data_IF_900349787912
#
_entry.id   IF_900349787912
#
_cell.length_a   1.000
_cell.length_b   1.000
_cell.length_c   1.000
_cell.angle_alpha   90.00
_cell.angle_beta   90.00
_cell.angle_gamma   90.00
#
_symmetry.space_group_name_H-M   'P 1'
#
loop_
_entity.id
_entity.type
_entity.pdbx_description
1 polymer ?
#
# COMPACT_ATOMS: atom_id res chain seq x y z
N UNK A 1 -19.10 -21.91 -14.19
CA UNK A 1 -19.04 -21.18 -12.97
C UNK A 1 -19.17 -21.32 -11.90
N UNK A 2 -18.36 -21.03 -11.39
CA UNK A 2 -18.19 -21.15 -10.10
C UNK A 2 -19.02 -20.07 -9.12
N UNK A 3 -19.93 -21.02 -8.27
CA UNK A 3 -20.87 -20.45 -7.76
C UNK A 3 -20.35 -20.34 -6.26
N UNK A 4 -19.05 -18.81 -5.99
CA UNK A 4 -18.15 -18.52 -5.10
C UNK A 4 -18.90 -17.68 -4.16
N UNK A 5 -19.24 -17.04 -3.14
CA UNK A 5 -19.78 -16.30 -2.29
C UNK A 5 -19.59 -14.91 -2.52
N UNK A 6 -20.08 -13.72 -2.41
CA UNK A 6 -19.96 -12.33 -2.53
C UNK A 6 -18.55 -12.14 -1.54
N UNK A 7 -18.18 -12.97 -0.62
CA UNK A 7 -17.16 -12.76 0.47
C UNK A 7 -15.80 -13.46 -0.14
N UNK A 8 -15.84 -14.42 -0.80
CA UNK A 8 -15.16 -14.97 -1.77
C UNK A 8 -13.97 -14.33 -2.64
N UNK A 9 -15.15 -13.29 -2.81
CA UNK A 9 -14.69 -12.30 -4.18
C UNK A 9 -14.46 -10.80 -3.36
N UNK A 10 -14.76 -10.65 -2.28
CA UNK A 10 -14.12 -9.24 -1.33
C UNK A 10 -13.08 -9.93 -0.91
N UNK A 11 -12.26 -11.10 -0.69
CA UNK A 11 -11.36 -11.32 -0.26
C UNK A 11 -10.02 -11.34 -1.82
N UNK A 12 -10.64 -12.00 -2.56
CA UNK A 12 -9.76 -11.62 -3.74
C UNK A 12 -9.49 -10.91 -4.65
N UNK A 13 -10.86 -10.50 -4.74
CA UNK A 13 -10.51 -9.03 -5.86
C UNK A 13 -10.67 -7.52 -5.26
N UNK A 14 -11.67 -7.85 -3.83
CA UNK A 14 -11.61 -6.34 -3.32
C UNK A 14 -10.80 -5.10 -3.13
N UNK A 15 -9.76 -5.64 -2.62
CA UNK A 15 -8.81 -4.77 -2.69
C UNK A 15 -8.32 -3.89 -4.23
N UNK A 16 -8.43 -5.07 -4.88
CA UNK A 16 -7.80 -4.34 -6.55
C UNK A 16 -9.22 -3.12 -7.00
N UNK A 17 -10.14 -3.94 -6.81
CA UNK A 17 -11.97 -3.05 -7.40
C UNK A 17 -11.79 -1.67 -6.35
N UNK A 18 -11.54 -2.01 -4.64
CA UNK A 18 -11.77 -0.21 -4.13
C UNK A 18 -10.36 0.43 -4.71
N UNK A 19 -8.99 -0.23 -5.37
CA UNK A 19 -8.20 0.96 -5.93
C UNK A 19 -8.80 0.99 -7.60
N UNK A 20 -9.07 0.70 -8.06
CA UNK A 20 -9.67 0.96 -9.31
C UNK A 20 -10.88 2.02 -9.33
N UNK A 21 -11.62 1.72 -8.55
CA UNK A 21 -12.72 2.68 -8.68
C UNK A 21 -12.61 3.70 -8.01
N UNK A 22 -11.59 4.29 -6.59
CA UNK A 22 -10.91 5.23 -6.24
C UNK A 22 -10.45 6.12 -7.46
N UNK A 23 -9.31 5.12 -8.14
CA UNK A 23 -8.32 5.72 -9.24
C UNK A 23 -9.43 6.54 -10.00
N UNK A 24 -10.29 5.72 -10.61
CA UNK A 24 -10.86 6.19 -11.77
C UNK A 24 -11.76 7.54 -11.40
N UNK A 25 -12.72 7.39 -10.01
CA UNK A 25 -13.01 8.67 -9.84
C UNK A 25 -12.12 9.70 -9.87
N UNK A 26 -11.24 9.87 -9.15
CA UNK A 26 -10.29 11.01 -8.92
C UNK A 26 -9.69 11.45 -10.24
N UNK A 27 -9.29 11.02 -11.17
CA UNK A 27 -9.14 10.98 -12.22
C UNK A 27 -9.97 11.33 -13.40
N UNK A 28 -10.85 11.37 -13.42
CA UNK A 28 -12.18 12.00 -14.11
C UNK A 28 -12.32 13.10 -13.63
N UNK A 29 -12.70 13.23 -12.16
CA UNK A 29 -13.16 14.57 -11.10
C UNK A 29 -11.49 15.73 -11.48
N UNK A 30 -10.70 15.31 -11.47
CA UNK A 30 -9.96 15.90 -11.66
C UNK A 30 -9.18 16.54 -13.53
N UNK A 31 -9.73 15.66 -13.97
CA UNK A 31 -9.64 15.50 -15.88
C UNK A 31 -10.73 16.68 -16.16
N UNK A 32 -12.27 16.71 -15.29
CA UNK A 32 -13.16 17.45 -15.35
C UNK A 32 -12.86 18.72 -15.23
N UNK A 33 -12.78 18.83 -14.30
CA UNK A 33 -11.71 20.52 -13.37
C UNK A 33 -10.88 21.05 -14.21
N UNK A 34 -9.95 19.94 -14.67
CA UNK A 34 -8.91 20.62 -15.84
C UNK A 34 -9.75 21.43 -16.94
N UNK A 35 -10.78 20.50 -17.52
CA UNK A 35 -11.58 20.91 -18.37
C UNK A 35 -12.44 22.41 -18.66
N UNK A 36 -12.99 22.26 -16.77
CA UNK A 36 -14.03 23.45 -15.91
C UNK A 36 -12.91 25.09 -16.53
N UNK A 37 -11.64 24.65 -15.75
CA UNK A 37 -11.01 25.75 -15.60
C UNK A 37 -9.95 26.55 -16.70
N UNK A 38 -9.41 25.68 -17.97
CA UNK A 38 -8.69 25.82 -18.82
C UNK A 38 -9.41 25.81 -20.23
N UNK A 39 -8.96 26.74 -21.18
CA UNK A 39 -9.17 26.67 -22.54
C UNK A 39 -8.64 25.23 -23.32
N UNK A 40 -8.65 24.53 -23.66
CA UNK A 40 -7.52 23.39 -23.96
C UNK A 40 -8.04 23.01 -25.62
N UNK A 41 -6.86 23.55 -26.28
CA UNK A 41 -6.88 23.31 -27.97
C UNK A 41 -6.64 22.36 -28.38
N UNK A 42 -5.48 21.45 -27.77
CA UNK A 42 -5.09 20.36 -27.90
C UNK A 42 -4.68 18.99 -27.09
N UNK A 43 -3.99 17.99 -27.13
CA UNK A 43 -3.51 17.45 -26.53
C UNK A 43 -2.54 16.09 -26.69
N UNK A 44 -2.00 15.46 -26.34
CA UNK A 44 -0.89 14.35 -26.82
C UNK A 44 -1.00 13.26 -26.36
N UNK A 45 -1.50 12.05 -26.73
CA UNK A 45 -1.04 11.13 -26.08
C UNK A 45 -0.32 9.74 -26.68
N UNK A 46 -0.12 8.98 -25.81
CA UNK A 46 0.96 7.44 -26.64
C UNK A 46 -0.27 6.56 -27.34
N UNK A 47 0.14 6.48 -28.48
CA UNK A 47 -0.67 5.15 -29.06
C UNK A 47 -0.39 3.89 -28.52
N UNK A 48 -1.25 3.14 -28.25
CA UNK A 48 -1.47 1.94 -27.63
C UNK A 48 -2.88 0.90 -28.10
N UNK A 49 -2.08 0.05 -27.71
CA UNK A 49 -2.96 -1.12 -28.09
C UNK A 49 -4.29 -1.75 -27.58
N UNK A 50 -5.43 -2.52 -27.82
CA UNK A 50 -6.34 -2.77 -27.08
C UNK A 50 -5.98 -3.51 -26.30
N UNK A 51 -6.14 -2.97 -25.01
CA UNK A 51 -5.72 -3.83 -23.38
C UNK A 51 -4.69 -4.20 -22.96
N UNK A 52 -3.57 -2.94 -24.20
CA UNK A 52 -2.00 -2.82 -23.50
C UNK A 52 -1.95 -2.11 -21.86
N UNK A 53 -3.22 -1.72 -21.54
CA UNK A 53 -3.00 -1.34 -19.80
C UNK A 53 -3.63 -2.31 -19.13
N UNK A 54 -3.59 -3.92 -19.28
CA UNK A 54 -4.24 -4.95 -18.56
C UNK A 54 -2.86 -5.53 -17.78
N UNK A 55 -3.15 -5.52 -16.49
CA UNK A 55 -2.34 -5.89 -15.61
C UNK A 55 -2.03 -7.56 -15.74
N UNK A 56 -1.15 -8.07 -15.37
CA UNK A 56 -1.24 -9.74 -14.67
C UNK A 56 -1.33 -10.36 -13.59
N UNK A 57 -1.00 -9.35 -12.56
CA UNK A 57 -1.03 -9.19 -11.36
C UNK A 57 -1.75 -7.70 -10.44
N UNK A 58 -2.45 -7.90 -9.71
CA UNK A 58 -2.83 -6.45 -8.87
C UNK A 58 -1.60 -6.14 -8.34
N UNK A 59 -0.31 -6.21 -8.05
CA UNK A 59 1.13 -6.14 -7.41
C UNK A 59 1.21 -4.74 -8.39
N UNK A 60 1.18 -5.12 -10.12
CA UNK A 60 1.50 -4.48 -10.66
C UNK A 60 1.47 -3.25 -10.91
N UNK A 61 -0.08 -2.67 -10.32
CA UNK A 61 -0.62 -1.57 -10.36
C UNK A 61 -0.60 -0.72 -9.26
N UNK A 62 0.14 -1.77 -7.89
CA UNK A 62 0.50 -0.96 -6.71
C UNK A 62 1.77 -0.41 -6.80
N UNK A 63 2.52 -1.34 -7.36
CA UNK A 63 3.87 -0.90 -7.25
C UNK A 63 4.28 0.34 -8.16
N UNK A 64 5.15 1.09 -7.59
CA UNK A 64 5.87 2.42 -8.22
C UNK A 64 6.79 2.61 -8.95
N UNK A 65 7.75 1.15 -9.02
CA UNK A 65 8.55 0.43 -9.61
C UNK A 65 7.70 0.29 -10.92
N UNK A 66 6.80 -0.57 -11.24
CA UNK A 66 6.06 -0.66 -12.42
C UNK A 66 5.34 0.16 -13.12
N UNK A 67 4.91 1.38 -12.10
CA UNK A 67 3.91 2.27 -12.81
C UNK A 67 4.82 3.43 -13.99
N UNK A 68 4.57 3.12 -14.92
CA UNK A 68 5.14 3.71 -16.06
C UNK A 68 4.46 5.09 -16.71
N UNK A 69 4.86 6.40 -16.27
CA UNK A 69 4.07 7.65 -17.05
C UNK A 69 3.69 7.32 -18.46
N UNK A 70 3.81 6.32 -19.41
CA UNK A 70 3.26 6.62 -20.43
C UNK A 70 1.13 5.54 -20.30
N UNK A 71 1.77 4.50 -19.40
CA UNK A 71 0.31 4.08 -19.21
C UNK A 71 -0.65 5.18 -18.43
N UNK A 72 -0.18 6.09 -17.54
CA UNK A 72 -1.14 6.90 -17.20
C UNK A 72 -1.40 8.07 -18.37
N UNK A 73 -0.72 8.11 -18.85
CA UNK A 73 -0.90 9.16 -20.19
C UNK A 73 -1.99 8.19 -20.70
N UNK A 74 -1.73 7.13 -21.29
CA UNK A 74 -3.10 6.23 -21.88
C UNK A 74 -3.95 6.42 -20.96
N UNK A 75 -3.99 5.85 -19.72
CA UNK A 75 -5.38 5.88 -18.89
C UNK A 75 -6.12 6.94 -19.25
N UNK A 76 -5.54 8.32 -18.56
CA UNK A 76 -5.96 9.52 -18.59
C UNK A 76 -7.15 9.61 -20.20
N UNK A 77 -6.30 9.80 -21.54
CA UNK A 77 -6.34 10.12 -22.54
C UNK A 77 -8.06 8.58 -22.78
N UNK A 78 -7.70 7.31 -22.60
CA UNK A 78 -9.00 6.58 -22.32
C UNK A 78 -10.44 7.21 -21.50
N UNK A 79 -9.68 7.92 -20.55
CA UNK A 79 -10.74 8.59 -19.82
C UNK A 79 -11.34 9.79 -20.79
N UNK A 80 -10.52 10.49 -20.90
CA UNK A 80 -10.97 12.28 -21.85
C UNK A 80 -11.91 11.68 -23.13
N UNK A 81 -11.63 10.54 -23.46
CA UNK A 81 -12.17 10.17 -24.88
C UNK A 81 -13.86 9.75 -24.75
N UNK A 82 -14.11 9.57 -23.49
CA UNK A 82 -15.35 9.28 -22.91
C UNK A 82 -16.39 10.35 -22.11
N UNK A 83 -15.69 11.57 -22.01
CA UNK A 83 -16.17 12.57 -21.16
C UNK A 83 -16.72 13.21 -22.58
N UNK A 84 -17.69 13.57 -22.56
CA UNK A 84 -18.16 14.50 -23.48
C UNK A 84 -18.12 15.84 -23.64
N UNK A 85 -17.22 16.67 -22.81
CA UNK A 85 -16.63 17.96 -22.77
C UNK A 85 -15.21 17.85 -23.42
N UNK A 86 -14.85 16.66 -23.44
CA UNK A 86 -13.30 16.72 -24.03
C UNK A 86 -13.22 17.08 -25.84
N UNK A 87 -13.82 17.84 -26.26
CA UNK A 87 -13.93 18.29 -27.76
C UNK A 87 -12.69 18.55 -28.22
N UNK A 88 -11.72 18.44 -28.41
CA UNK A 88 -10.56 18.39 -28.66
C UNK A 88 -9.55 17.59 -29.71
N UNK A 89 -8.57 18.06 -30.34
CA UNK A 89 -7.74 17.06 -31.13
C UNK A 89 -6.76 16.04 -30.42
N UNK A 90 -6.57 14.77 -30.87
CA UNK A 90 -5.77 14.39 -29.44
C UNK A 90 -4.81 13.68 -30.79
N UNK A 91 -3.47 14.44 -30.56
CA UNK A 91 -2.24 13.88 -31.20
C UNK A 91 -1.55 12.76 -31.10
N UNK A 92 -1.20 11.94 -31.88
CA UNK A 92 -0.82 10.49 -30.81
C UNK A 92 0.69 10.25 -31.37
N UNK A 93 1.29 9.88 -30.63
CA UNK A 93 2.96 9.38 -30.91
C UNK A 93 3.28 8.30 -30.39
N UNK A 94 4.12 7.64 -31.05
CA UNK A 94 4.37 6.07 -30.87
C UNK A 94 5.71 6.07 -29.56
N UNK A 95 5.61 5.38 -28.77
CA UNK A 95 6.37 5.50 -27.62
C UNK A 95 8.07 4.50 -28.37
N UNK A 96 8.72 5.65 -27.78
CA UNK A 96 10.15 5.18 -28.26
C UNK A 96 10.56 3.82 -27.32
N UNK A 97 11.15 2.74 -28.29
CA UNK A 97 11.51 1.64 -26.93
C UNK A 97 12.99 2.04 -26.81
N UNK A 98 13.53 3.12 -26.59
CA UNK A 98 14.68 3.33 -26.33
C UNK A 98 14.42 3.86 -24.70
N UNK A 99 13.21 4.52 -24.25
CA UNK A 99 12.41 4.59 -23.25
C UNK A 99 12.32 3.51 -22.31
N UNK A 100 12.71 2.26 -22.66
CA UNK A 100 12.82 1.63 -21.47
C UNK A 100 13.51 2.07 -20.30
N UNK A 101 13.27 2.73 -19.51
CA UNK A 101 13.43 2.73 -18.68
C UNK A 101 13.85 1.63 -18.06
N UNK A 102 15.66 1.31 -17.90
CA UNK A 102 16.38 0.14 -16.98
C UNK A 102 15.95 0.53 -15.49
N UNK A 103 14.42 0.22 -14.95
CA UNK A 103 14.49 0.31 -13.59
C UNK A 103 15.14 -0.90 -12.57
N UNK A 104 16.11 -1.60 -13.69
CA UNK A 104 16.81 -2.75 -12.91
C UNK A 104 18.25 -1.86 -12.55
N UNK A 105 17.74 -0.64 -12.41
CA UNK A 105 18.64 0.11 -11.08
C UNK A 105 18.35 -0.08 -9.70
N UNK A 106 18.96 -1.55 -9.98
CA UNK A 106 19.14 -1.80 -8.12
C UNK A 106 19.71 -0.78 -7.14
N UNK A 107 18.36 0.28 -6.73
CA UNK A 107 18.63 1.00 -5.24
C UNK A 107 19.06 -0.43 -4.38
N UNK A 108 20.29 -0.99 -4.48
CA UNK A 108 20.65 -1.66 -2.94
C UNK A 108 21.12 -0.70 -1.97
N UNK A 109 19.49 -0.48 -1.48
CA UNK A 109 19.28 0.61 -0.58
C UNK A 109 20.15 -0.29 1.08
N UNK A 110 21.20 -0.25 1.15
CA UNK A 110 22.46 -0.45 2.13
C UNK A 110 22.79 -1.95 1.64
N UNK A 111 24.44 -2.10 1.94
CA UNK A 111 24.93 -3.21 1.67
C UNK A 111 24.81 -4.12 2.59
N UNK A 112 23.87 -5.30 2.76
CA UNK A 112 23.09 -6.13 3.52
C UNK A 112 25.08 -6.84 4.42
N UNK A 113 24.95 -6.27 5.99
CA UNK A 113 26.22 -7.01 6.72
C UNK A 113 26.56 -8.41 6.50
N UNK A 114 27.64 -9.05 5.90
CA UNK A 114 27.58 -10.30 6.11
C UNK A 114 26.95 -11.44 7.14
N UNK A 115 26.51 -10.94 8.10
CA UNK A 115 25.89 -11.63 9.37
C UNK A 115 24.48 -11.39 8.77
N UNK A 116 24.01 -10.44 8.44
CA UNK A 116 21.97 -11.00 7.57
C UNK A 116 21.85 -11.78 6.49
N UNK A 117 23.00 -11.84 5.69
CA UNK A 117 22.71 -12.90 4.44
C UNK A 117 23.19 -14.12 5.22
N UNK A 118 23.69 -14.73 6.22
CA UNK A 118 23.88 -15.98 6.66
C UNK A 118 22.42 -16.13 7.11
N UNK A 119 22.10 -15.38 8.63
CA UNK A 119 20.53 -15.10 8.86
C UNK A 119 19.11 -15.35 7.71
N UNK A 120 19.47 -14.49 6.66
CA UNK A 120 18.68 -14.82 5.66
C UNK A 120 19.03 -16.30 5.03
N UNK A 121 19.79 -16.99 4.64
CA UNK A 121 20.19 -18.00 4.44
C UNK A 121 19.40 -19.23 5.42
N UNK A 122 20.10 -19.38 6.47
CA UNK A 122 19.65 -20.34 7.44
C UNK A 122 18.12 -20.17 8.01
N UNK A 123 17.23 -18.85 7.72
CA UNK A 123 15.78 -18.96 7.66
C UNK A 123 15.07 -19.22 6.48
N UNK A 124 15.70 -19.18 4.98
CA UNK A 124 15.44 -20.43 3.89
C UNK A 124 15.62 -21.50 4.47
N UNK A 125 16.48 -21.93 4.67
CA UNK A 125 16.81 -23.62 5.00
C UNK A 125 16.16 -24.09 5.87
N UNK A 126 15.52 -24.00 7.26
CA UNK A 126 14.68 -23.79 7.94
C UNK A 126 13.01 -23.76 7.38
N UNK A 127 12.57 -22.89 6.62
CA UNK A 127 11.60 -22.62 5.44
C UNK A 127 11.30 -24.16 4.92
N UNK A 128 12.60 -24.33 4.32
CA UNK A 128 12.20 -25.59 3.30
C UNK A 128 12.15 -27.07 4.11
N UNK A 129 12.82 -27.11 5.84
CA UNK A 129 12.86 -28.06 5.84
C UNK A 129 11.25 -28.51 6.94
N UNK A 130 10.83 -26.93 7.46
CA UNK A 130 9.79 -26.83 8.17
C UNK A 130 8.17 -27.21 7.63
N UNK A 131 8.75 -26.71 5.79
CA UNK A 131 7.51 -27.34 5.35
C UNK A 131 7.26 -28.90 4.71
N UNK A 132 7.75 -29.71 5.17
CA UNK A 132 7.67 -31.12 5.71
C UNK A 132 7.37 -31.73 6.84
N UNK A 133 6.94 -30.81 7.99
CA UNK A 133 6.25 -30.45 9.05
C UNK A 133 5.24 -29.96 8.92
N UNK A 134 4.66 -29.54 7.91
CA UNK A 134 3.14 -28.94 8.04
C UNK A 134 1.96 -29.55 8.34
N UNK A 135 1.34 -29.23 9.29
CA UNK A 135 0.39 -30.27 9.86
C UNK A 135 -1.13 -29.27 9.09
N UNK A 136 -2.00 -30.46 8.15
CA UNK A 136 -2.85 -29.66 7.91
C UNK A 136 -4.10 -28.76 8.50
N UNK A 137 -3.54 -29.47 9.75
CA UNK A 137 -4.54 -28.39 10.62
C UNK A 137 -3.75 -27.28 11.44
N UNK A 138 -2.46 -27.08 11.17
CA UNK A 138 -2.22 -25.65 11.11
C UNK A 138 -2.78 -24.19 11.10
N UNK A 139 -2.42 -23.65 12.18
CA UNK A 139 -3.17 -22.14 11.73
C UNK A 139 -2.43 -21.18 10.91
N UNK A 140 -2.69 -21.02 10.06
CA UNK A 140 -1.67 -20.40 9.23
C UNK A 140 -1.47 -18.75 9.07
N UNK A 141 -0.57 -18.22 9.81
CA UNK A 141 -0.08 -16.66 10.81
C UNK A 141 0.82 -16.80 9.87
N UNK A 142 0.85 -15.10 8.80
CA UNK A 142 1.70 -14.74 8.11
C UNK A 142 1.66 -13.30 8.31
N UNK A 143 2.56 -12.72 8.24
CA UNK A 143 2.61 -11.36 7.81
C UNK A 143 2.08 -10.65 9.08
N UNK A 144 2.55 -10.87 10.45
CA UNK A 144 1.79 -10.54 11.30
C UNK A 144 2.15 -9.17 11.89
N UNK A 145 3.09 -8.59 11.97
CA UNK A 145 3.68 -7.15 12.52
C UNK A 145 4.22 -7.95 13.81
N UNK A 146 3.98 -8.37 14.15
CA UNK A 146 4.69 -9.08 15.50
C UNK A 146 6.37 -9.09 15.28
N UNK A 147 6.48 -8.56 16.60
CA UNK A 147 8.11 -8.79 16.26
C UNK A 147 8.54 -10.28 16.37
N UNK A 148 9.82 -10.86 15.65
CA UNK A 148 9.92 -12.30 15.09
C UNK A 148 10.16 -13.19 16.21
N UNK A 149 10.40 -12.72 17.22
CA UNK A 149 10.63 -13.72 18.87
C UNK A 149 8.93 -13.95 19.38
N UNK A 150 8.05 -13.22 19.50
CA UNK A 150 6.49 -12.84 19.87
C UNK A 150 5.65 -14.41 18.49
N UNK A 151 6.00 -13.98 17.07
CA UNK A 151 5.51 -14.86 16.09
C UNK A 151 5.65 -16.02 16.48
N UNK A 152 6.97 -16.19 16.67
CA UNK A 152 7.61 -17.56 17.15
C UNK A 152 6.70 -18.17 18.09
N UNK A 153 6.88 -17.77 19.60
CA UNK A 153 6.13 -18.05 20.24
C UNK A 153 4.56 -18.17 20.70
N UNK A 154 3.73 -17.44 19.79
CA UNK A 154 2.58 -17.60 19.66
C UNK A 154 2.24 -18.60 18.61
N UNK A 155 3.27 -19.11 17.43
CA UNK A 155 3.03 -20.31 16.67
C UNK A 155 2.99 -21.60 17.62
N UNK A 156 4.13 -21.72 18.23
CA UNK A 156 4.27 -22.66 19.39
C UNK A 156 3.38 -22.65 20.39
N UNK A 157 2.40 -21.52 20.81
CA UNK A 157 1.82 -21.78 21.65
C UNK A 157 0.64 -21.97 21.61
N UNK A 158 0.04 -22.57 20.04
CA UNK A 158 -0.82 -23.47 18.90
C UNK A 158 -0.12 -24.82 18.70
N UNK A 159 0.99 -25.06 19.37
CA UNK A 159 1.33 -26.47 18.89
C UNK A 159 1.88 -26.98 17.90
N UNK A 160 2.83 -26.17 17.19
CA UNK A 160 2.57 -25.70 15.73
C UNK A 160 4.26 -25.58 15.46
N UNK A 161 4.87 -26.14 14.60
CA UNK A 161 6.40 -25.42 14.41
C UNK A 161 6.15 -24.14 13.53
N UNK A 162 7.45 -23.16 14.03
CA UNK A 162 6.98 -21.98 13.34
C UNK A 162 7.39 -21.98 12.28
N UNK A 163 6.13 -21.04 11.02
CA UNK A 163 6.02 -21.10 10.36
C UNK A 163 6.50 -19.95 9.71
N UNK A 164 7.84 -19.44 9.32
CA UNK A 164 8.19 -17.85 9.07
C UNK A 164 7.53 -17.93 7.18
N UNK A 165 6.97 -17.63 6.57
CA UNK A 165 6.11 -17.76 5.34
C UNK A 165 7.03 -16.83 4.83
N UNK A 166 8.00 -15.99 5.08
CA UNK A 166 8.51 -14.25 4.06
C UNK A 166 8.82 -14.48 3.05
N UNK A 167 9.29 -15.81 2.11
CA UNK A 167 9.78 -15.61 1.52
C UNK A 167 9.37 -16.50 0.35
N UNK A 168 7.97 -17.04 0.12
CA UNK A 168 7.69 -17.91 -0.81
C UNK A 168 6.55 -17.26 -2.44
N UNK A 169 7.34 -17.68 -3.46
CA UNK A 169 7.03 -18.14 -4.64
C UNK A 169 5.75 -16.84 -5.15
N UNK A 170 6.22 -15.89 -4.93
CA UNK A 170 5.63 -14.49 -6.15
C UNK A 170 6.16 -14.48 -7.12
N UNK A 171 7.66 -15.21 -7.31
CA UNK A 171 8.63 -15.02 -8.58
C UNK A 171 8.23 -16.35 -9.37
N UNK A 172 7.46 -17.27 -8.69
CA UNK A 172 7.52 -18.95 -9.68
C UNK A 172 6.04 -18.72 -10.05
N UNK A 173 5.01 -18.26 -9.62
CA UNK A 173 3.93 -18.06 -10.10
C UNK A 173 4.14 -16.60 -11.56
N UNK A 174 4.60 -15.43 -11.02
CA UNK A 174 4.86 -14.72 -12.40
C UNK A 174 5.14 -15.03 -13.79
N UNK A 175 6.16 -16.32 -13.85
CA UNK A 175 6.86 -16.92 -14.86
C UNK A 175 5.46 -17.38 -15.73
N UNK A 176 4.91 -18.68 -14.80
CA UNK A 176 3.74 -19.10 -15.62
C UNK A 176 2.60 -18.25 -16.01
N UNK A 177 2.09 -16.67 -15.59
CA UNK A 177 1.31 -16.26 -16.35
C UNK A 177 1.85 -14.97 -17.16
N UNK A 178 2.66 -15.23 -17.57
CA UNK A 178 3.76 -14.31 -18.79
C UNK A 178 3.34 -14.60 -19.85
N UNK A 179 2.94 -16.05 -19.76
CA UNK A 179 2.59 -16.61 -21.79
C UNK A 179 1.14 -16.46 -21.77
N UNK A 180 0.29 -16.24 -20.71
CA UNK A 180 -1.00 -16.55 -20.86
C UNK A 180 -1.35 -15.42 -21.65
N UNK A 181 -2.32 -15.50 -22.80
CA UNK A 181 -2.94 -14.03 -23.99
C UNK A 181 -4.00 -13.41 -23.13
N UNK A 182 -4.05 -12.30 -23.34
CA UNK A 182 -5.49 -11.61 -23.04
C UNK A 182 -6.87 -12.36 -24.05
N UNK A 183 -7.94 -12.52 -23.88
CA UNK A 183 -8.84 -13.03 -24.46
C UNK A 183 -9.79 -11.92 -24.68
N UNK A 184 -9.37 -11.37 -25.83
CA UNK A 184 -9.89 -10.03 -26.33
C UNK A 184 -11.22 -10.16 -26.51
N UNK A 185 -11.90 -10.95 -26.86
CA UNK A 185 -13.09 -11.06 -27.53
C UNK A 185 -14.13 -11.48 -26.45
N UNK A 186 -13.92 -12.06 -24.81
CA UNK A 186 -14.71 -12.34 -24.21
C UNK A 186 -14.69 -11.20 -23.18
N UNK A 187 -13.31 -10.30 -23.25
CA UNK A 187 -13.50 -8.98 -22.52
C UNK A 187 -14.15 -7.91 -22.85
N UNK A 188 -14.49 -8.29 -24.38
CA UNK A 188 -15.51 -7.25 -25.46
C UNK A 188 -16.84 -7.24 -25.02
N UNK A 189 -17.33 -8.49 -25.06
CA UNK A 189 -18.58 -9.11 -24.74
C UNK A 189 -19.08 -8.74 -23.26
N UNK A 190 -18.28 -9.09 -22.60
CA UNK A 190 -18.64 -8.54 -20.76
C UNK A 190 -18.29 -6.95 -20.76
N UNK A 191 -17.66 -6.08 -21.89
CA UNK A 191 -18.03 -5.23 -21.83
C UNK A 191 -19.54 -4.49 -22.41
N UNK A 192 -19.51 -5.11 -23.43
CA UNK A 192 -20.98 -4.56 -24.10
C UNK A 192 -21.80 -4.97 -23.22
N UNK A 193 -22.08 -6.54 -22.26
CA UNK A 193 -23.21 -6.93 -21.76
C UNK A 193 -23.19 -5.80 -19.97
N UNK A 194 -22.24 -5.37 -19.88
CA UNK A 194 -22.45 -4.29 -18.93
C UNK A 194 -22.63 -3.14 -19.04
N UNK A 195 -22.10 -2.53 -20.38
CA UNK A 195 -22.46 -1.17 -20.81
C UNK A 195 -24.17 -0.86 -20.94
N UNK A 196 -24.50 -1.87 -21.03
CA UNK A 196 -26.52 -1.73 -21.42
C UNK A 196 -27.33 -1.62 -19.99
N UNK A 197 -26.16 -1.38 -18.90
CA UNK A 197 -27.04 -1.24 -17.52
C UNK A 197 -26.36 -0.11 -16.69
N UNK A 198 -25.59 0.49 -17.77
CA UNK A 198 -25.08 1.79 -16.76
C UNK A 198 -26.19 3.02 -16.84
N UNK A 199 -26.40 3.80 -15.80
CA UNK A 199 -27.57 4.67 -15.45
C UNK A 199 -26.77 5.84 -15.74
N UNK A 200 -25.51 6.29 -15.75
CA UNK A 200 -24.83 7.09 -15.91
C UNK A 200 -23.41 7.23 -16.28
N UNK A 201 -22.90 8.86 -16.63
CA UNK A 201 -21.85 8.68 -17.03
C UNK A 201 -20.49 8.03 -16.45
N UNK A 202 -20.21 8.17 -15.48
CA UNK A 202 -19.29 7.73 -14.32
C UNK A 202 -19.50 6.20 -14.22
N UNK A 203 -20.70 5.84 -14.62
CA UNK A 203 -20.60 3.99 -14.43
C UNK A 203 -20.44 3.55 -15.89
N UNK A 204 -20.61 3.83 -17.05
CA UNK A 204 -19.98 4.23 -17.86
C UNK A 204 -18.38 3.86 -18.62
N UNK A 205 -18.30 4.99 -17.48
CA UNK A 205 -16.64 5.14 -17.97
C UNK A 205 -16.16 3.97 -17.00
N UNK A 206 -16.49 3.80 -16.02
CA UNK A 206 -15.89 2.25 -15.24
C UNK A 206 -16.53 0.95 -16.04
N UNK A 207 -16.96 1.35 -16.39
CA UNK A 207 -17.99 0.07 -17.27
C UNK A 207 -16.83 -0.61 -18.20
N UNK A 208 -16.23 0.61 -19.35
CA UNK A 208 -15.90 0.63 -20.13
C UNK A 208 -14.32 0.32 -19.56
N UNK A 209 -13.91 0.72 -19.14
CA UNK A 209 -12.26 0.32 -18.54
C UNK A 209 -12.29 -0.88 -17.46
N UNK A 210 -13.11 -0.98 -16.88
CA UNK A 210 -13.25 -2.36 -15.88
C UNK A 210 -12.41 -3.65 -16.29
N UNK A 211 -13.03 -4.04 -17.63
CA UNK A 211 -13.01 -5.05 -18.83
C UNK A 211 -11.02 -4.80 -18.96
N UNK A 212 -10.90 -3.64 -19.17
CA UNK A 212 -9.32 -3.23 -19.82
C UNK A 212 -8.46 -3.76 -18.65
N UNK A 213 -9.15 -3.03 -17.50
CA UNK A 213 -8.07 -3.21 -16.29
C UNK A 213 -7.95 -3.92 -15.54
N UNK A 214 -9.32 -5.19 -15.28
CA UNK A 214 -8.48 -6.54 -14.38
C UNK A 214 -8.00 -7.09 -14.86
N UNK A 215 -6.73 -7.80 -13.47
CA UNK A 215 -5.74 -8.35 -14.23
C UNK A 215 -6.18 -9.39 -14.34
N UNK A 216 -5.12 -10.35 -15.59
CA UNK A 216 -5.46 -11.38 -15.69
C UNK A 216 -5.79 -12.95 -15.32
N UNK A 217 -4.70 -12.60 -14.17
CA UNK A 217 -5.28 -13.72 -12.96
C UNK A 217 -6.83 -14.02 -12.31
N UNK A 218 -7.23 -12.52 -12.48
CA UNK A 218 -9.20 -12.69 -11.60
C UNK A 218 -9.98 -12.75 -13.35
N UNK A 219 -9.74 -13.35 -14.29
CA UNK A 219 -10.24 -13.28 -15.87
C UNK A 219 -9.86 -14.51 -16.18
N UNK A 220 -8.58 -14.41 -17.41
CA UNK A 220 -8.06 -15.58 -17.69
C UNK A 220 -7.36 -16.48 -17.15
N UNK A 221 -6.95 -15.94 -15.89
CA UNK A 221 -5.98 -16.63 -15.82
C UNK A 221 -6.35 -17.76 -14.15
N UNK A 222 -7.81 -17.49 -13.90
CA UNK A 222 -8.39 -17.82 -12.29
C UNK A 222 -8.19 -19.24 -12.83
N UNK A 223 -8.77 -20.19 -13.66
CA UNK A 223 -8.83 -21.36 -12.90
C UNK A 223 -7.12 -22.06 -13.04
N UNK A 224 -6.06 -21.45 -13.99
CA UNK A 224 -4.47 -21.99 -13.47
C UNK A 224 -4.03 -21.30 -12.06
N UNK A 225 -4.57 -20.23 -11.97
CA UNK A 225 -4.67 -19.66 -10.44
C UNK A 225 -4.87 -20.49 -9.26
N UNK A 226 -5.83 -20.97 -9.34
CA UNK A 226 -6.70 -21.86 -8.48
C UNK A 226 -6.09 -22.89 -8.64
N UNK A 227 -5.42 -23.78 -9.77
CA UNK A 227 -4.86 -25.11 -9.60
C UNK A 227 -3.45 -25.03 -8.97
N UNK A 228 -2.49 -23.64 -9.04
CA UNK A 228 -1.43 -23.05 -8.22
C UNK A 228 -1.81 -22.62 -7.05
N UNK A 229 -2.46 -22.45 -6.19
CA UNK A 229 -2.69 -22.24 -5.29
C UNK A 229 -3.42 -23.37 -4.64
N UNK A 230 -3.80 -24.47 -5.08
CA UNK A 230 -4.38 -25.82 -4.56
C UNK A 230 -2.73 -26.74 -4.40
N UNK A 231 -1.92 -26.33 -4.80
CA UNK A 231 -0.84 -27.04 -4.75
C UNK A 231 0.38 -26.65 -3.73
N UNK A 232 0.19 -25.22 -3.45
CA UNK A 232 0.86 -24.72 -2.02
C UNK A 232 1.35 -25.76 -1.05
N UNK A 233 1.77 -25.69 -0.47
CA UNK A 233 2.74 -26.61 0.61
C UNK A 233 2.10 -25.70 2.40
N UNK A 234 0.47 -25.05 1.59
CA UNK A 234 0.44 -24.55 3.03
C UNK A 234 -1.01 -25.47 3.41
N UNK A 235 -1.10 -25.16 4.92
CA UNK A 235 -2.35 -26.04 5.55
C UNK A 235 -3.29 -26.32 4.85
N UNK A 236 -4.14 -27.73 4.43
CA UNK A 236 -5.26 -27.79 3.51
C UNK A 236 -6.82 -27.82 4.01
N UNK A 237 -6.44 -27.34 6.21
CA UNK A 237 -7.83 -27.25 6.53
C UNK A 237 -7.07 -26.61 7.91
N UNK A 238 -6.70 -25.28 7.58
CA UNK A 238 -6.18 -24.16 8.35
C UNK A 238 -7.35 -24.32 9.60
N UNK A 239 -7.11 -24.22 11.10
CA UNK A 239 -7.81 -23.89 12.26
C UNK A 239 -8.12 -22.38 12.27
N UNK A 240 -7.29 -21.73 11.47
CA UNK A 240 -7.72 -19.98 11.39
C UNK A 240 -6.81 -19.79 10.37
N UNK A 241 -6.83 -18.32 9.71
CA UNK A 241 -5.79 -17.48 9.10
C UNK A 241 -5.70 -16.37 9.56
N UNK A 242 -4.39 -15.93 9.56
CA UNK A 242 -4.40 -14.53 10.42
C UNK A 242 -3.50 -13.29 9.61
N UNK A 243 -3.33 -12.57 9.27
CA UNK A 243 -2.47 -11.76 8.79
C UNK A 243 -2.76 -10.52 9.09
N UNK A 244 -1.57 -9.81 8.78
CA UNK A 244 -1.72 -7.59 9.41
C UNK A 244 -2.20 -7.06 7.94
N UNK A 245 -1.21 -7.70 6.81
CA UNK A 245 -1.18 -6.94 5.56
C UNK A 245 -0.86 -7.95 4.31
N UNK A 246 -0.80 -9.21 4.49
CA UNK A 246 -0.49 -10.00 3.43
C UNK A 246 -1.79 -10.18 2.52
N UNK A 247 -2.69 -9.58 2.78
CA UNK A 247 -4.10 -9.36 1.53
C UNK A 247 -3.99 -8.37 0.65
N UNK A 248 -3.05 -6.95 1.01
CA UNK A 248 -2.76 -6.25 0.27
C UNK A 248 -2.23 -6.59 -1.54
N UNK A 249 -1.38 -6.84 -1.24
CA UNK A 249 -0.67 -7.35 -2.70
C UNK A 249 -0.25 -8.72 -2.94
N UNK A 250 -0.49 -9.82 -2.21
CA UNK A 250 -0.39 -10.96 -2.53
C UNK A 250 -1.32 -12.00 -3.48
N UNK A 251 -2.19 -12.00 -4.28
CA UNK A 251 -2.54 -12.72 -4.92
C UNK A 251 -3.06 -14.21 -4.40
N UNK A 252 -1.60 -14.75 -4.27
CA UNK A 252 -1.64 -16.25 -4.05
C UNK A 252 -2.63 -16.46 -2.54
N UNK A 253 -2.05 -15.62 -1.53
CA UNK A 253 -2.64 -15.62 -0.50
C UNK A 253 -4.12 -15.08 -0.63
N UNK A 254 -4.56 -14.17 -1.40
CA UNK A 254 -6.12 -13.89 -1.57
C UNK A 254 -6.70 -15.22 -2.16
N UNK A 255 -6.49 -15.50 -2.77
CA UNK A 255 -7.60 -17.04 -3.48
C UNK A 255 -7.36 -18.21 -2.52
N UNK A 256 -6.17 -18.18 -2.15
CA UNK A 256 -5.87 -19.08 -1.04
C UNK A 256 -7.05 -19.19 -0.17
N UNK A 257 -6.74 -17.98 0.64
CA UNK A 257 -7.30 -17.64 1.74
C UNK A 257 -8.89 -17.31 1.76
N UNK A 258 -9.45 -17.09 0.47
CA UNK A 258 -11.14 -16.88 -0.06
C UNK A 258 -11.44 -18.54 -0.19
N UNK A 259 -10.76 -19.64 -0.78
CA UNK A 259 -10.86 -20.80 -0.70
C UNK A 259 -11.11 -21.60 0.50
N UNK A 260 -10.41 -21.00 1.68
CA UNK A 260 -10.42 -22.05 2.97
C UNK A 260 -11.76 -21.26 3.53
N UNK A 261 -11.86 -19.90 3.61
CA UNK A 261 -13.18 -18.81 4.19
C UNK A 261 -14.72 -19.71 3.54
N UNK A 262 -14.48 -19.99 2.38
CA UNK A 262 -15.09 -21.06 1.64
C UNK A 262 -15.82 -22.22 2.49
N UNK A 263 -14.78 -22.88 2.46
CA UNK A 263 -14.63 -24.06 3.41
C UNK A 263 -14.80 -24.04 4.92
N UNK A 264 -14.80 -22.68 5.07
CA UNK A 264 -15.67 -22.44 6.71
C UNK A 264 -14.59 -22.01 8.10
N UNK A 265 -13.35 -22.37 6.85
CA UNK A 265 -11.95 -21.80 7.70
C UNK A 265 -12.52 -20.39 8.21
N UNK A 266 -12.09 -19.81 9.73
CA UNK A 266 -11.89 -18.60 10.24
C UNK A 266 -10.70 -17.46 10.27
N UNK A 267 -11.07 -16.24 9.39
CA UNK A 267 -9.95 -15.38 8.65
C UNK A 267 -10.13 -14.15 9.33
N UNK A 268 -9.02 -13.84 10.39
CA UNK A 268 -8.40 -12.63 10.63
C UNK A 268 -7.77 -11.82 10.39
N UNK A 269 -7.97 -10.74 10.31
CA UNK A 269 -6.59 -9.07 10.26
C UNK A 269 -6.71 -8.56 11.56
N UNK A 270 -5.21 -8.31 11.30
CA UNK A 270 -4.54 -7.54 12.46
C UNK A 270 -4.56 -5.88 12.15
N UNK A 271 -4.64 -4.67 12.72
CA UNK A 271 -4.39 -3.86 11.99
C UNK A 271 -2.73 -3.62 11.76
N UNK A 272 -2.58 -2.98 10.51
CA UNK A 272 -1.09 -2.87 10.10
C UNK A 272 -0.46 -1.13 10.64
N UNK A 273 -1.24 -0.67 10.49
CA UNK A 273 -0.94 0.92 10.53
C UNK A 273 -1.68 1.98 11.27
N UNK A 274 -1.19 2.84 11.08
CA UNK A 274 -1.97 4.48 11.36
C UNK A 274 -3.55 4.48 10.65
N UNK A 275 -4.54 4.99 10.85
CA UNK A 275 -5.17 5.67 10.36
C UNK A 275 -6.11 4.62 10.37
N UNK A 276 -6.50 3.93 11.01
CA UNK A 276 -7.65 3.14 11.01
C UNK A 276 -8.01 3.75 12.49
N UNK A 277 -9.31 3.73 12.20
CA UNK A 277 -10.46 4.63 13.65
C UNK A 277 -10.20 5.68 13.91
N UNK A 278 -9.38 6.62 12.86
CA UNK A 278 -8.97 7.87 13.43
C UNK A 278 -9.38 8.40 12.09
N UNK A 279 -9.16 8.42 10.55
CA UNK A 279 -9.57 9.25 9.34
C UNK A 279 -10.88 9.15 8.99
N UNK A 280 -11.68 9.97 8.26
CA UNK A 280 -13.34 10.36 7.73
C UNK A 280 -13.23 9.29 6.40
N UNK A 281 -12.26 9.35 5.67
CA UNK A 281 -12.31 9.21 4.18
C UNK A 281 -11.97 7.24 4.02
N UNK A 282 -11.58 7.11 5.69
CA UNK A 282 -10.91 5.43 5.21
C UNK A 282 -11.43 4.42 5.67
N UNK A 283 -12.74 5.08 6.41
CA UNK A 283 -13.15 3.71 7.23
C UNK A 283 -14.84 3.45 6.60
N UNK A 284 -15.47 2.02 6.41
CA UNK A 284 -14.97 0.95 6.88
C UNK A 284 -14.00 0.62 5.44
N UNK A 285 -12.94 -0.22 6.06
CA UNK A 285 -11.92 -0.26 4.51
C UNK A 285 -12.33 -1.47 4.18
N UNK A 286 -12.25 -2.12 3.74
CA UNK A 286 -12.53 -4.10 2.69
C UNK A 286 -11.58 -5.10 4.30
N UNK A 287 -10.56 -4.62 4.67
CA UNK A 287 -10.14 -5.88 5.45
C UNK A 287 -10.93 -5.52 6.85
N UNK A 288 -11.63 -4.68 7.35
CA UNK A 288 -12.36 -4.33 8.57
C UNK A 288 -13.74 -5.03 8.85
N UNK A 289 -13.73 -5.30 7.16
CA UNK A 289 -15.05 -5.64 6.83
C UNK A 289 -15.38 -7.34 7.11
N UNK A 290 -14.38 -7.86 5.67
CA UNK A 290 -14.60 -8.63 4.97
C UNK A 290 -14.09 -9.66 6.18
N UNK A 291 -12.95 -9.75 7.43
CA UNK A 291 -12.51 -11.02 8.29
C UNK A 291 -13.89 -11.50 9.20
N UNK A 292 -13.42 -12.42 9.58
CA UNK A 292 -14.68 -12.81 11.27
C UNK A 292 -13.75 -11.93 11.99
N UNK A 293 -12.86 -11.46 12.34
CA UNK A 293 -12.64 -10.19 13.42
C UNK A 293 -11.16 -9.78 12.74
N UNK A 294 -11.78 -8.32 12.88
CA UNK A 294 -10.34 -7.55 12.55
C UNK A 294 -9.94 -6.71 14.03
N UNK A 295 -8.67 -7.31 14.61
CA UNK A 295 -8.02 -7.02 15.64
C UNK A 295 -6.98 -5.95 15.71
N UNK A 296 -7.56 -4.35 15.81
CA UNK A 296 -6.97 -2.95 15.74
C UNK A 296 -5.76 -3.12 16.93
N UNK A 297 -5.53 -1.63 16.92
CA UNK A 297 -4.44 -1.50 17.73
C UNK A 297 -5.71 -0.52 19.33
N UNK A 298 -6.07 -1.14 19.37
CA UNK A 298 -6.76 -0.69 20.67
C UNK A 298 -7.89 -0.31 20.54
N UNK A 299 -8.47 0.45 19.49
CA UNK A 299 -10.10 1.00 19.23
C UNK A 299 -10.88 0.20 19.41
N UNK A 300 -11.97 0.58 19.14
CA UNK A 300 -13.49 0.01 18.55
C UNK A 300 -14.71 0.52 18.42
N UNK A 301 -15.07 0.30 17.69
CA UNK A 301 -16.34 0.67 17.00
C UNK A 301 -17.92 0.22 17.32
N UNK A 302 -18.44 0.22 16.48
CA UNK A 302 -20.01 -0.34 17.01
C UNK A 302 -20.42 -1.77 16.16
N UNK A 303 -19.25 -1.54 15.47
CA UNK A 303 -18.88 -3.04 14.54
C UNK A 303 -18.51 -4.58 15.25
N UNK A 304 -19.50 -5.37 15.21
CA UNK A 304 -19.55 -6.61 15.63
C UNK A 304 -18.08 -7.45 15.64
N UNK A 305 -17.51 -7.28 14.60
CA UNK A 305 -15.93 -8.17 13.57
C UNK A 305 -14.74 -6.98 14.40
N UNK A 306 -15.13 -5.58 14.27
CA UNK A 306 -13.84 -4.92 15.24
C UNK A 306 -13.57 -5.35 17.12
N UNK A 307 -12.25 -5.33 17.08
CA UNK A 307 -11.89 -6.07 18.47
C UNK A 307 -10.37 -5.31 19.05
N UNK A 308 -11.22 -4.70 19.97
CA UNK A 308 -9.37 -4.14 20.41
C UNK A 308 -8.51 -4.74 20.72
N UNK A 309 -7.44 -4.42 20.42
CA UNK A 309 -5.83 -5.07 20.50
C UNK A 309 -4.91 -4.74 21.40
N UNK A 310 -3.42 -4.46 20.64
CA UNK A 310 -2.58 -3.64 20.56
C UNK A 310 -1.91 -3.46 19.73
N UNK A 311 -0.70 -2.41 19.84
CA UNK A 311 0.19 -2.19 18.66
C UNK A 311 1.13 -3.11 18.34
N UNK A 312 1.13 -4.14 17.32
CA UNK A 312 1.92 -5.28 17.47
C UNK A 312 3.36 -5.49 17.06
N UNK A 313 3.40 -4.07 16.48
CA UNK A 313 5.00 -3.58 16.45
C UNK A 313 5.87 -3.30 17.32
N UNK A 314 5.12 -3.27 19.09
CA UNK A 314 6.06 -2.83 19.89
C UNK A 314 7.19 -3.95 20.43
N UNK A 315 7.76 -3.75 20.33
CA UNK A 315 8.83 -4.63 21.27
C UNK A 315 8.98 -3.83 22.86
N UNK A 316 8.47 -4.98 23.32
CA UNK A 316 8.72 -4.31 25.05
C UNK A 316 10.05 -3.58 25.15
N UNK A 317 11.15 -2.88 24.78
CA UNK A 317 12.49 -2.57 25.05
C UNK A 317 11.72 -0.67 25.20
N UNK A 318 12.47 -0.49 26.31
CA UNK A 318 12.54 0.47 26.76
C UNK A 318 13.90 1.44 26.14
N UNK A 319 13.35 2.63 25.19
CA UNK A 319 14.49 3.66 25.13
C UNK A 319 14.51 4.47 25.52
N UNK A 320 16.35 4.51 25.70
CA UNK A 320 16.88 5.49 26.66
C UNK A 320 16.70 6.66 25.43
N UNK A 321 16.40 7.66 25.90
CA UNK A 321 15.86 8.95 25.19
C UNK A 321 17.46 9.99 25.39
N UNK A 322 17.81 10.67 24.47
CA UNK A 322 19.10 11.78 24.92
C UNK A 322 18.37 12.40 24.82
N UNK A 323 18.39 13.42 26.46
CA UNK A 323 17.95 14.84 26.74
C UNK A 323 18.65 15.89 26.18
N UNK A 324 19.55 15.42 25.80
CA UNK A 324 20.39 16.51 25.16
C UNK A 324 20.56 16.69 23.36
N UNK A 325 20.02 15.56 23.14
CA UNK A 325 19.58 15.21 21.43
C UNK A 325 19.17 16.23 20.75
N UNK A 326 19.35 16.43 19.89
CA UNK A 326 18.14 16.99 18.87
C UNK A 326 17.07 17.11 18.25
N UNK A 327 16.25 17.44 17.70
CA UNK A 327 14.89 17.42 17.18
C UNK A 327 15.10 16.66 15.49
N UNK A 328 13.99 15.16 15.35
CA UNK A 328 13.21 14.59 14.47
C UNK A 328 12.73 14.81 13.94
N UNK A 329 12.78 15.64 12.47
CA UNK A 329 11.25 15.96 11.94
C UNK A 329 11.25 14.85 10.82
N UNK A 330 10.09 13.77 10.61
CA UNK A 330 9.85 12.64 9.90
C UNK A 330 9.13 12.95 9.24
N UNK A 331 9.37 12.96 7.53
CA UNK A 331 8.37 13.67 6.92
C UNK A 331 7.99 12.09 5.19
N UNK A 332 7.05 12.25 5.52
CA UNK A 332 5.73 11.69 4.98
C UNK A 332 6.70 10.71 3.72
N UNK A 333 6.67 9.61 3.16
CA UNK A 333 6.47 8.98 2.01
C UNK A 333 4.98 9.81 1.15
N UNK A 334 5.93 10.83 0.22
CA UNK A 334 4.51 10.90 -0.96
C UNK A 334 5.12 10.16 -2.00
N UNK A 335 4.35 9.73 -2.73
CA UNK A 335 3.97 9.05 -3.74
C UNK A 335 3.33 9.75 -4.94
N UNK A 336 4.12 9.64 -6.12
CA UNK A 336 3.88 9.96 -7.42
C UNK A 336 2.78 10.39 -7.86
N UNK A 337 1.87 9.44 -7.78
CA UNK A 337 0.76 8.94 -8.11
C UNK A 337 -0.28 9.20 -7.20
N UNK A 338 -1.73 10.04 -7.27
CA UNK A 338 -2.57 9.91 -6.56
C UNK A 338 -3.08 7.98 -6.32
N UNK A 339 -2.74 8.07 -4.76
CA UNK A 339 -3.35 6.46 -4.56
C UNK A 339 -4.36 6.42 -4.31
N UNK A 340 -5.10 5.65 -3.64
CA UNK A 340 -6.89 5.29 -3.17
C UNK A 340 -6.99 6.39 -2.40
N UNK A 341 -6.41 7.01 -1.57
CA UNK A 341 -6.91 7.88 -0.11
C UNK A 341 -5.80 9.55 -0.53
N UNK A 342 -6.86 10.42 -1.38
CA UNK A 342 -5.62 11.65 -1.60
C UNK A 342 -6.12 12.26 -0.33
N UNK A 343 -5.49 11.92 0.55
CA UNK A 343 -5.63 12.51 1.67
C UNK A 343 -4.55 13.55 1.79
N UNK A 344 -3.54 13.15 1.27
CA UNK A 344 -2.58 14.44 1.18
C UNK A 344 -2.76 15.06 0.32
N UNK A 345 -2.59 16.62 1.14
CA UNK A 345 -2.12 17.45 0.07
C UNK A 345 -1.41 17.35 -0.83
N UNK A 346 -1.58 18.32 -2.05
CA UNK A 346 -0.48 18.30 -2.82
C UNK A 346 0.82 18.35 -2.22
N UNK A 347 1.84 18.06 -3.03
CA UNK A 347 3.19 18.04 -2.54
C UNK A 347 4.07 18.82 -2.45
N UNK A 348 3.51 20.05 -2.91
CA UNK A 348 4.03 21.51 -3.13
C UNK A 348 3.43 22.21 -1.52
N UNK A 349 1.76 22.04 -1.13
CA UNK A 349 1.64 22.48 0.15
C UNK A 349 2.10 21.82 1.28
N UNK A 350 2.17 19.81 1.17
CA UNK A 350 2.83 20.00 2.22
C UNK A 350 4.44 20.07 2.60
N UNK A 351 5.08 19.85 1.39
CA UNK A 351 6.46 20.94 1.28
C UNK A 351 6.29 22.19 2.16
N UNK A 352 5.84 23.15 1.90
CA UNK A 352 5.88 24.30 2.04
C UNK A 352 5.69 24.62 3.93
N UNK A 353 4.01 23.72 3.80
CA UNK A 353 4.23 23.89 5.43
C UNK A 353 5.48 22.95 6.19
N UNK A 354 5.84 22.37 5.85
CA UNK A 354 7.76 21.56 6.06
C UNK A 354 8.40 23.12 5.98
N UNK A 355 8.89 23.55 5.01
CA UNK A 355 9.82 24.81 4.99
C UNK A 355 8.95 25.99 5.79
N UNK A 356 7.79 25.95 6.03
CA UNK A 356 7.34 27.17 7.11
C UNK A 356 7.63 26.91 8.43
N UNK A 357 7.03 25.62 9.23
CA UNK A 357 7.84 24.89 10.02
C UNK A 357 9.04 24.82 10.24
N UNK A 358 10.21 24.95 9.63
CA UNK A 358 11.69 24.61 10.04
C UNK A 358 11.85 26.28 9.80
N UNK A 359 11.36 26.91 9.23
CA UNK A 359 11.52 28.42 9.31
C UNK A 359 11.50 28.98 10.48
N UNK A 360 10.20 28.88 11.40
CA UNK A 360 10.01 29.27 12.37
C UNK A 360 10.93 28.90 13.33
N UNK A 361 11.68 27.75 13.36
CA UNK A 361 12.20 27.58 14.24
C UNK A 361 13.58 28.41 15.13
N UNK A 362 14.09 28.44 16.02
CA UNK A 362 15.44 29.48 16.66
C UNK A 362 16.35 29.16 16.32
N UNK A 363 17.77 29.43 15.59
CA UNK A 363 18.81 28.82 15.27
C UNK A 363 19.35 28.00 16.22
N UNK A 364 19.37 28.25 17.60
CA UNK A 364 20.21 26.79 18.02
C UNK A 364 19.04 25.31 18.38
N UNK A 365 18.07 25.95 17.79
CA UNK A 365 16.62 24.19 17.36
C UNK A 365 17.42 23.74 15.93
N UNK A 366 18.06 24.78 15.19
CA UNK A 366 17.75 24.40 13.63
C UNK A 366 19.07 23.79 13.30
N UNK A 367 20.09 24.31 14.36
CA UNK A 367 21.63 23.83 14.30
C UNK A 367 21.64 22.24 15.02
N UNK A 368 20.26 21.61 15.59
CA UNK A 368 19.88 20.51 15.83
C UNK A 368 19.02 19.78 15.26
N UNK A 369 18.53 19.94 14.58
CA UNK A 369 17.43 19.43 13.73
C UNK A 369 18.17 18.45 12.32
N UNK A 370 17.31 16.70 12.61
CA UNK A 370 18.08 16.12 11.89
C UNK A 370 16.10 16.29 11.06
N UNK A 371 15.96 16.31 9.83
CA UNK A 371 15.40 15.82 8.80
C UNK A 371 15.33 14.47 7.98
N UNK A 372 13.95 13.49 8.45
CA UNK A 372 14.40 12.04 7.67
C UNK A 372 13.58 11.93 7.05
N UNK A 373 14.12 11.84 5.53
CA UNK A 373 13.38 11.42 4.39
C UNK A 373 13.27 10.16 4.48
N UNK A 374 11.95 10.14 3.43
CA UNK A 374 11.40 8.74 3.31
C UNK A 374 12.09 7.97 2.75
N UNK A 375 12.03 7.02 2.97
CA UNK A 375 13.10 5.63 2.47
C UNK A 375 13.41 5.83 1.13
N UNK A 376 11.81 5.95 0.10
CA UNK A 376 11.49 5.74 -1.18
C UNK A 376 11.51 7.61 -1.65
N UNK A 377 12.41 8.73 -1.23
CA UNK A 377 12.38 9.62 -1.61
C UNK A 377 12.98 9.66 -3.79
N UNK A 378 13.81 9.11 -3.30
CA UNK A 378 14.46 8.63 -4.51
C UNK A 378 13.26 8.28 -5.93
N UNK A 379 12.51 7.33 -5.53
CA UNK A 379 12.06 6.54 -6.26
C UNK A 379 10.76 7.76 -6.65
N UNK A 380 10.03 8.39 -5.71
CA UNK A 380 9.35 9.45 -6.16
C UNK A 380 9.06 10.52 -6.84
N UNK A 381 10.61 10.90 -7.26
CA UNK A 381 11.20 11.81 -8.56
C UNK A 381 10.62 13.23 -7.67
N UNK A 382 10.08 13.84 -6.69
CA UNK A 382 9.84 14.41 -5.90
C UNK A 382 11.17 15.83 -5.55
N UNK A 383 12.88 15.56 -6.10
CA UNK A 383 13.63 16.04 -5.56
C UNK A 383 13.81 16.80 -3.92
N UNK A 384 12.94 15.83 -3.45
CA UNK A 384 12.71 16.47 -1.85
C UNK A 384 14.47 16.92 -1.55
N UNK A 385 15.06 15.81 -1.54
CA UNK A 385 16.65 16.22 -1.06
C UNK A 385 17.52 17.77 -1.67
N UNK A 386 17.24 18.00 -2.52
CA UNK A 386 17.49 18.90 -3.75
C UNK A 386 16.58 20.12 -2.74
N UNK A 387 15.57 19.93 -2.56
CA UNK A 387 14.71 21.32 -2.23
C UNK A 387 14.81 21.56 -0.74
N UNK A 388 15.84 20.85 0.01
CA UNK A 388 15.87 21.29 1.34
C UNK A 388 17.06 21.92 0.94
N UNK A 389 17.83 21.00 0.48
CA UNK A 389 19.23 21.45 0.34
C UNK A 389 19.34 23.54 -0.37
N UNK A 390 18.26 23.68 -1.38
CA UNK A 390 18.11 24.67 -1.48
C UNK A 390 17.60 25.83 -0.76
N UNK A 391 16.63 25.10 -0.05
CA UNK A 391 16.16 25.97 1.06
C UNK A 391 17.54 26.79 2.42
N UNK A 392 18.01 25.20 2.83
CA UNK A 392 19.05 25.62 3.64
C UNK A 392 20.14 24.50 3.83
N UNK A 393 21.26 24.84 2.80
CA UNK A 393 22.09 23.87 2.84
C UNK A 393 23.30 23.52 4.12
N UNK A 394 22.80 24.06 5.52
CA UNK A 394 23.34 23.27 6.60
C UNK A 394 22.03 22.24 7.02
N UNK A 395 20.88 22.09 6.41
CA UNK A 395 20.41 21.21 7.48
C UNK A 395 20.86 19.65 7.39
N UNK A 396 20.84 18.76 8.45
CA UNK A 396 21.03 17.67 8.10
C UNK A 396 20.18 16.92 8.05
N UNK A 397 20.48 16.44 6.40
CA UNK A 397 19.08 15.38 5.77
C UNK A 397 19.43 13.79 6.08
N UNK A 398 18.87 12.93 6.77
CA UNK A 398 19.08 11.51 6.79
C UNK A 398 18.40 10.69 5.82
N UNK A 399 18.65 10.00 4.65
CA UNK A 399 18.05 9.70 3.80
C UNK A 399 17.28 8.48 3.68
N UNK A 400 16.67 7.94 5.09
CA UNK A 400 15.83 6.82 5.01
C UNK A 400 16.63 5.56 5.31
N UNK A 401 17.92 5.53 5.81
CA UNK A 401 18.51 4.43 5.72
C UNK A 401 19.07 3.90 7.09
N UNK A 402 19.04 4.92 7.54
CA UNK A 402 19.35 4.51 9.52
C UNK A 402 17.68 4.17 9.93
N UNK A 403 18.05 3.02 10.68
CA UNK A 403 16.94 2.56 11.70
C UNK A 403 16.03 3.35 12.46
N UNK A 404 15.13 3.63 12.40
CA UNK A 404 14.57 5.03 12.77
C UNK A 404 14.13 4.51 14.27
N UNK A 405 14.33 3.63 15.35
CA UNK A 405 14.60 3.40 16.42
C UNK A 405 16.03 4.05 16.98
N UNK A 406 17.36 3.99 15.82
CA UNK A 406 18.20 4.32 16.67
C UNK A 406 18.34 5.86 16.33
N UNK A 407 17.82 6.58 15.57
CA UNK A 407 17.05 7.89 15.22
C UNK A 407 16.76 8.60 16.89
N UNK A 408 15.37 7.68 16.80
CA UNK A 408 14.77 8.24 17.94
C UNK A 408 15.36 8.11 19.43
N UNK A 409 16.06 7.44 19.63
CA UNK A 409 17.29 7.05 20.86
C UNK A 409 18.23 8.56 20.70
N UNK A 410 18.86 9.22 19.55
CA UNK A 410 19.39 9.58 20.05
C UNK A 410 19.00 11.37 19.55
N UNK A 411 17.79 11.49 19.58
CA UNK A 411 17.22 12.61 19.57
C UNK A 411 16.16 12.93 20.50
N UNK A 412 16.13 13.96 21.26
CA UNK A 412 15.63 14.31 22.33
C UNK A 412 13.67 14.59 22.11
N UNK A 413 13.37 15.06 20.73
CA UNK A 413 11.87 14.89 20.31
C UNK A 413 11.74 14.72 18.76
N UNK A 414 11.01 13.98 18.98
CA UNK A 414 10.40 13.57 17.25
C UNK A 414 9.21 14.07 16.83
N UNK A 415 9.15 14.79 15.35
CA UNK A 415 8.38 15.65 14.99
C UNK A 415 7.58 14.71 14.18
N UNK A 416 6.17 15.07 13.82
CA UNK A 416 5.50 14.18 12.72
C UNK A 416 5.01 15.23 12.12
N UNK A 417 4.33 15.46 10.59
CA UNK A 417 3.99 16.50 10.11
C UNK A 417 2.76 15.32 9.40
N UNK A 418 2.74 14.31 9.58
CA UNK A 418 1.03 13.36 8.84
C UNK A 418 0.48 12.29 10.19
N UNK A 419 -0.45 11.77 9.78
CA UNK A 419 -0.63 10.63 10.37
C UNK A 419 0.85 9.00 10.46
N UNK A 420 1.61 9.37 10.90
CA UNK A 420 2.25 8.21 10.30
C UNK A 420 2.13 6.95 11.37
N UNK A 421 2.39 5.75 11.55
CA UNK A 421 2.29 4.34 11.96
C UNK A 421 3.71 5.01 13.48
N UNK A 422 4.89 5.39 13.13
CA UNK A 422 5.76 5.93 13.89
C UNK A 422 5.34 6.62 14.74
N UNK A 423 4.76 7.57 14.96
CA UNK A 423 3.71 8.29 15.97
C UNK A 423 3.12 7.69 16.71
N UNK A 424 2.78 6.64 16.46
CA UNK A 424 1.83 5.60 17.35
C UNK A 424 2.94 4.33 18.05
N UNK A 425 4.14 4.87 17.15
CA UNK A 425 5.43 3.46 17.73
C UNK A 425 6.08 4.66 18.77
N UNK A 426 6.27 5.66 18.20
CA UNK A 426 6.96 6.68 19.50
C UNK A 426 6.16 7.04 20.82
N UNK A 427 4.83 7.21 20.98
CA UNK A 427 3.86 7.20 21.67
C UNK A 427 3.75 5.84 22.87
N UNK A 428 3.85 4.44 22.10
CA UNK A 428 3.59 3.36 22.72
C UNK A 428 4.52 3.18 23.91
N UNK A 429 6.03 3.60 23.40
CA UNK A 429 7.13 3.58 24.21
C UNK A 429 7.56 4.90 24.85
N UNK A 430 6.62 5.88 24.71
CA UNK A 430 6.78 6.74 25.75
C UNK A 430 8.53 7.48 25.29
N UNK A 431 8.22 7.70 24.02
CA UNK A 431 9.15 8.86 23.10
C UNK A 431 8.82 10.10 23.26
N UNK A 432 9.28 11.33 23.68
CA UNK A 432 8.57 12.66 23.19
C UNK A 432 8.45 12.76 21.68
N UNK A 433 6.60 13.18 22.01
CA UNK A 433 6.88 13.04 20.36
C UNK A 433 5.11 14.27 20.46
N UNK A 434 5.68 15.45 19.64
CA UNK A 434 4.88 16.36 18.65
C UNK A 434 4.55 15.73 17.13
N UNK A 435 3.31 16.47 17.23
CA UNK A 435 2.76 16.66 15.35
C UNK A 435 2.20 17.67 15.24
N UNK A 436 1.91 18.31 13.68
CA UNK A 436 1.28 19.29 13.07
C UNK A 436 0.46 18.92 12.04
N UNK A 437 -0.41 19.82 11.70
CA UNK A 437 -1.24 19.53 10.58
C UNK A 437 -1.62 20.60 10.43
N UNK A 438 -2.15 21.23 8.43
CA UNK A 438 -2.17 22.49 8.38
C UNK A 438 -3.93 22.36 8.12
N UNK A 439 -5.03 21.66 8.40
CA UNK A 439 -6.03 21.03 8.00
C UNK A 439 -7.08 21.23 9.36
N UNK A 440 -6.57 21.90 10.63
CA UNK A 440 -7.23 21.66 11.73
C UNK A 440 -8.01 20.42 12.14
N UNK A 441 -7.28 19.56 11.76
CA UNK A 441 -8.07 18.14 11.65
C UNK A 441 -9.33 17.54 11.46
N UNK A 442 -9.53 17.98 9.96
CA UNK A 442 -10.84 17.94 9.14
C UNK A 442 -10.59 16.85 8.80
N UNK A 443 -9.78 16.08 8.64
CA UNK A 443 -9.53 14.74 7.79
C UNK A 443 -9.43 13.74 9.23
N UNK A 444 -9.79 14.13 10.22
CA UNK A 444 -10.28 13.05 11.66
C UNK A 444 -11.51 12.46 11.77
N UNK A 445 -12.24 11.49 12.02
CA UNK A 445 -13.48 11.77 13.14
C UNK A 445 -13.11 12.35 14.52
N UNK A 446 -14.52 12.42 14.33
CA UNK A 446 -14.49 13.67 15.68
C UNK A 446 -14.29 13.10 16.99
N UNK A 447 -14.35 11.79 17.61
CA UNK A 447 -13.96 10.89 18.34
C UNK A 447 -12.14 10.90 18.76
N UNK A 448 -11.30 10.82 17.35
CA UNK A 448 -9.97 10.75 17.28
C UNK A 448 -9.25 12.71 17.34
N UNK A 449 -10.25 13.76 17.32
CA UNK A 449 -9.90 14.88 16.93
C UNK A 449 -8.76 15.12 18.82
N UNK A 450 -9.34 14.90 20.00
CA UNK A 450 -8.97 15.38 21.10
C UNK A 450 -7.48 14.44 21.53
N UNK A 451 -7.84 13.28 20.64
CA UNK A 451 -6.37 12.69 21.31
C UNK A 451 -5.08 13.39 20.08
N UNK A 452 -5.50 13.80 18.94
CA UNK A 452 -4.43 14.56 17.90
C UNK A 452 -4.00 15.79 18.76
N UNK A 453 -5.32 16.58 19.36
CA UNK A 453 -4.85 18.24 20.09
C UNK A 453 -4.12 17.96 21.07
N UNK A 454 -4.22 16.41 21.84
CA UNK A 454 -3.13 16.50 22.66
C UNK A 454 -1.41 16.66 22.24
N UNK A 455 -0.93 16.50 20.86
CA UNK A 455 0.16 16.21 20.37
C UNK A 455 0.67 17.49 19.33
N UNK A 456 -0.35 18.75 19.26
CA UNK A 456 -0.21 19.57 18.38
C UNK A 456 0.70 20.84 19.40
#
# INVERSE_FOLDING_TARGET
STNYSIRFWQITTGHWFRLLFTQLIFRVKALKQCLQEYDISSTISYTSDKYSLTPIFFSEIIDDRLLVPWKENILNHKILNLLPEANFPIEYIKIQQNNKYNYNQNLEVGTSSYKKKIFKNIIKYYQILSKKFINNNDAFIINTYLPIKEEIKLELAFGQLPQLWKYEDRVNSYLLFKSLKIDTNSRDELTKKFENRSENYLENIFTKLLFELIPIIYLEGFNEHTKIVKKLSWPKSPKFIFTSNEFIDNDNFKLWSALKVEQGTKYFIGQHGNNYGSKINTSPRIEEVVPDKFITWGWTNQSRNVVPGFIFKNEKKKYKINPKGGLLLVEATLTKHSTTYDERFEYVQYLENQLKFVSCLGNKVKEKLTIRLAPKYLISRWAVHQRWNDFDPNIKLENGIAKITKLFSQNRLTIFSYDSTGMLETLSRNIPTLGFWSDDYNHLLDEAKPFYKILA
#
